data_IF_637492030460
#
_entry.id   IF_637492030460
#
_cell.length_a   1.000
_cell.length_b   1.000
_cell.length_c   1.000
_cell.angle_alpha   90.00
_cell.angle_beta   90.00
_cell.angle_gamma   90.00
#
_symmetry.space_group_name_H-M   'P 1'
#
loop_
_entity.id
_entity.type
_entity.pdbx_description
1 polymer ?
#
# COMPACT_ATOMS: atom_id res chain seq x y z
N UNK A 1 -21.77 -22.67 -21.59
CA UNK A 1 -20.67 -22.21 -19.75
C UNK A 1 -20.10 -21.02 -19.86
N UNK A 2 -20.46 -19.94 -19.13
CA UNK A 2 -19.87 -18.79 -18.92
C UNK A 2 -18.63 -18.63 -18.37
N UNK A 3 -17.94 -18.50 -19.52
CA UNK A 3 -16.42 -17.99 -19.39
C UNK A 3 -15.47 -17.92 -17.56
N UNK A 4 -15.49 -18.84 -16.79
CA UNK A 4 -14.43 -17.94 -15.85
C UNK A 4 -14.43 -16.80 -15.86
N UNK A 5 -14.56 -15.92 -14.92
CA UNK A 5 -14.20 -14.15 -15.19
C UNK A 5 -13.07 -13.63 -14.59
N UNK A 6 -12.44 -12.88 -15.78
CA UNK A 6 -10.79 -13.18 -15.35
C UNK A 6 -10.85 -12.20 -14.42
N UNK A 7 -10.16 -12.23 -13.56
CA UNK A 7 -9.70 -11.42 -12.30
C UNK A 7 -8.25 -11.11 -12.18
N UNK A 8 -7.85 -10.44 -13.30
CA UNK A 8 -6.67 -10.03 -13.44
C UNK A 8 -6.40 -8.83 -12.89
N UNK A 9 -6.76 -7.96 -12.19
CA UNK A 9 -7.05 -6.84 -11.45
C UNK A 9 -7.08 -6.94 -9.94
N UNK A 10 -7.24 -8.23 -9.34
CA UNK A 10 -7.01 -8.94 -8.17
C UNK A 10 -5.55 -8.77 -7.75
N UNK A 11 -4.61 -9.22 -8.14
CA UNK A 11 -3.20 -9.41 -7.91
C UNK A 11 -2.12 -8.75 -9.21
N UNK A 12 -1.96 -7.51 -8.97
CA UNK A 12 -1.08 -6.64 -9.47
C UNK A 12 0.51 -7.38 -10.05
N UNK A 13 0.87 -8.26 -9.34
CA UNK A 13 2.28 -9.10 -8.79
C UNK A 13 2.08 -9.85 -10.23
N UNK A 14 1.22 -10.17 -10.94
CA UNK A 14 1.07 -11.27 -12.19
C UNK A 14 1.41 -10.80 -13.32
N UNK A 15 0.96 -9.15 -13.31
CA UNK A 15 1.48 -8.06 -14.49
C UNK A 15 3.00 -7.81 -15.24
N UNK A 16 3.57 -8.40 -14.31
CA UNK A 16 4.98 -8.68 -15.16
C UNK A 16 5.08 -9.55 -16.47
N UNK A 17 5.98 -8.65 -17.03
CA UNK A 17 5.94 -9.43 -18.27
C UNK A 17 7.87 -9.28 -18.69
N UNK A 18 8.48 -10.36 -18.83
CA UNK A 18 9.71 -10.68 -19.31
C UNK A 18 10.30 -9.90 -20.50
N UNK A 19 9.51 -10.15 -21.32
CA UNK A 19 9.23 -9.26 -22.80
C UNK A 19 9.20 -7.77 -22.60
N UNK A 20 8.64 -7.20 -21.66
CA UNK A 20 8.62 -6.18 -21.89
C UNK A 20 9.62 -5.15 -20.74
N UNK A 21 10.56 -6.00 -20.35
CA UNK A 21 11.54 -5.27 -20.19
C UNK A 21 12.50 -5.12 -21.19
N UNK A 22 12.46 -5.18 -22.30
CA UNK A 22 13.37 -4.91 -23.26
C UNK A 22 12.87 -3.70 -24.19
N UNK A 23 11.81 -3.40 -24.22
CA UNK A 23 11.09 -2.07 -25.10
C UNK A 23 11.60 -1.46 -24.39
N UNK A 24 11.68 -0.11 -25.98
CA UNK A 24 12.05 1.26 -25.24
C UNK A 24 10.74 1.73 -24.55
N UNK A 25 10.25 2.76 -23.91
CA UNK A 25 9.45 3.17 -23.13
C UNK A 25 8.08 3.67 -23.57
N UNK A 26 8.23 3.99 -24.89
CA UNK A 26 7.11 4.69 -25.60
C UNK A 26 6.30 3.05 -25.81
N UNK A 27 7.06 2.36 -25.94
CA UNK A 27 6.34 0.80 -26.22
C UNK A 27 5.88 0.03 -25.01
N UNK A 28 6.51 0.47 -23.86
CA UNK A 28 6.24 0.17 -22.72
C UNK A 28 5.10 0.69 -22.15
N UNK A 29 4.68 2.28 -22.31
CA UNK A 29 3.54 3.20 -21.87
C UNK A 29 2.56 2.31 -22.99
N UNK A 30 2.72 2.33 -24.21
CA UNK A 30 1.71 1.32 -24.91
C UNK A 30 1.00 0.79 -24.45
N UNK A 31 1.64 -0.68 -24.30
CA UNK A 31 1.08 -1.53 -23.30
C UNK A 31 0.76 -1.70 -21.76
N UNK A 32 1.06 -0.82 -20.94
CA UNK A 32 0.49 -0.30 -19.34
C UNK A 32 -0.75 0.05 -19.92
N UNK A 33 -1.06 1.24 -20.77
CA UNK A 33 -2.29 1.42 -21.40
C UNK A 33 -3.12 0.49 -21.37
N UNK A 34 -2.86 -0.76 -22.19
CA UNK A 34 -3.64 -1.82 -22.61
C UNK A 34 -4.14 -2.25 -21.35
N UNK A 35 -2.71 -2.54 -20.76
CA UNK A 35 -3.17 -3.70 -19.30
C UNK A 35 -3.90 -2.91 -18.48
N UNK A 36 -3.74 -1.65 -18.24
CA UNK A 36 -4.60 -0.66 -17.53
C UNK A 36 -5.97 -1.04 -18.00
N UNK A 37 -6.26 -0.77 -19.00
CA UNK A 37 -7.68 -0.64 -19.84
C UNK A 37 -7.98 -2.27 -19.53
N UNK A 38 -7.53 -3.27 -19.49
CA UNK A 38 -7.42 -4.61 -19.50
C UNK A 38 -7.91 -5.04 -17.69
N UNK A 39 -7.64 -3.96 -16.64
CA UNK A 39 -7.89 -4.58 -15.71
C UNK A 39 -9.44 -4.45 -14.75
N UNK A 40 -9.90 -5.60 -14.62
CA UNK A 40 -10.67 -5.87 -14.09
C UNK A 40 -11.14 -6.64 -12.35
N UNK A 41 -12.01 -6.49 -11.95
CA UNK A 41 -11.92 -6.98 -10.20
C UNK A 41 -13.46 -6.84 -10.37
N UNK A 42 -14.03 -8.40 -10.02
CA UNK A 42 -15.70 -8.50 -9.09
C UNK A 42 -15.94 -8.31 -7.60
N UNK A 43 -17.12 -7.49 -7.80
CA UNK A 43 -17.42 -7.67 -5.92
C UNK A 43 -16.89 -8.18 -5.27
N UNK A 44 -17.61 -9.94 -5.23
CA UNK A 44 -17.04 -10.90 -4.09
C UNK A 44 -15.54 -11.53 -4.55
N UNK A 45 -14.59 -11.52 -5.37
CA UNK A 45 -13.36 -10.85 -5.20
C UNK A 45 -12.68 -9.88 -4.20
N UNK A 46 -13.29 -8.66 -4.56
CA UNK A 46 -13.34 -7.56 -3.60
C UNK A 46 -13.25 -7.83 -1.82
N UNK A 47 -14.36 -8.50 -2.05
CA UNK A 47 -15.28 -8.87 -0.16
C UNK A 47 -14.36 -10.10 0.08
N UNK A 48 -14.05 -11.20 -0.62
CA UNK A 48 -13.08 -12.12 -0.65
C UNK A 48 -11.97 -11.46 0.24
N UNK A 49 -10.73 -10.64 -0.88
CA UNK A 49 -9.90 -9.92 -0.15
C UNK A 49 -10.15 -9.46 0.76
N UNK A 50 -10.71 -8.57 1.25
CA UNK A 50 -11.13 -7.64 2.51
C UNK A 50 -11.38 -8.59 3.65
N UNK A 51 -11.89 -9.95 3.84
CA UNK A 51 -11.97 -10.44 4.56
C UNK A 51 -11.03 -11.26 5.18
N UNK A 52 -10.16 -12.30 3.80
CA UNK A 52 -9.02 -13.12 4.11
C UNK A 52 -8.29 -11.63 4.56
N UNK A 53 -8.10 -10.53 4.73
CA UNK A 53 -6.89 -9.64 5.36
C UNK A 53 -6.91 -8.67 6.38
N UNK A 54 -8.18 -9.02 7.03
CA UNK A 54 -8.98 -8.51 8.51
C UNK A 54 -7.61 -8.60 9.37
N UNK A 55 -6.49 -9.73 9.14
CA UNK A 55 -4.88 -9.73 10.36
C UNK A 55 -4.45 -9.15 9.59
N UNK A 56 -4.37 -7.73 8.48
CA UNK A 56 -3.54 -6.73 8.10
C UNK A 56 -2.17 -7.48 8.12
N UNK A 57 -1.37 -7.04 9.34
CA UNK A 57 0.28 -7.16 8.80
C UNK A 57 0.53 -8.30 9.54
N UNK A 58 -0.10 -8.90 10.11
CA UNK A 58 -0.02 -10.02 10.05
C UNK A 58 -0.34 -11.60 9.03
N UNK A 59 -0.88 -11.25 7.88
CA UNK A 59 -1.57 -11.62 6.77
C UNK A 59 -0.45 -11.40 5.60
N UNK A 60 0.04 -12.12 5.12
CA UNK A 60 0.87 -12.12 4.11
C UNK A 60 0.08 -12.17 2.71
N UNK A 61 -1.28 -12.45 2.79
CA UNK A 61 -2.11 -11.92 1.37
C UNK A 61 -2.58 -10.15 1.63
N UNK A 62 -2.24 -9.63 2.70
CA UNK A 62 -2.80 -8.24 2.71
C UNK A 62 -1.56 -7.44 2.06
N UNK A 63 0.04 -7.86 2.51
CA UNK A 63 1.02 -7.35 1.45
C UNK A 63 0.92 -7.93 -0.32
N UNK A 64 0.53 -9.04 -0.29
CA UNK A 64 0.35 -9.35 -1.71
C UNK A 64 -0.64 -8.38 -2.45
N UNK A 65 -1.87 -8.61 -1.96
CA UNK A 65 -2.65 -7.41 -2.35
C UNK A 65 -2.38 -6.17 -2.24
N UNK A 66 -1.53 -5.25 -1.40
CA UNK A 66 -1.42 -4.01 -1.39
C UNK A 66 -0.36 -3.76 -2.62
N UNK A 67 0.31 -5.22 -3.19
CA UNK A 67 1.60 -4.74 -3.85
C UNK A 67 1.31 -3.97 -5.16
N UNK A 68 1.62 -3.02 -5.48
CA UNK A 68 1.70 -2.24 -6.63
C UNK A 68 0.37 -1.25 -6.39
N UNK A 69 -0.62 -1.50 -5.37
CA UNK A 69 -1.86 -0.09 -5.37
C UNK A 69 -1.30 0.77 -4.75
N UNK A 70 -1.48 1.76 -4.75
CA UNK A 70 -1.46 3.29 -4.02
C UNK A 70 -2.48 3.00 -2.66
N UNK A 71 -1.93 2.95 -1.52
CA UNK A 71 -2.63 2.77 -0.66
C UNK A 71 -2.69 4.40 0.26
N UNK A 72 -4.01 4.00 1.12
CA UNK A 72 -4.47 5.43 1.97
C UNK A 72 -3.06 5.87 2.22
N UNK A 73 -2.58 5.23 3.31
CA UNK A 73 -1.37 5.82 3.81
C UNK A 73 -0.05 6.35 2.86
N UNK A 74 0.02 5.99 1.99
CA UNK A 74 0.73 6.70 0.90
C UNK A 74 -0.29 7.87 -0.22
N UNK A 75 -0.93 7.80 -0.16
CA UNK A 75 -1.40 8.37 -1.30
C UNK A 75 -0.74 10.09 -0.88
N UNK A 76 -0.32 10.52 0.17
CA UNK A 76 0.43 12.21 0.81
C UNK A 76 1.31 11.92 -0.12
N UNK A 77 2.19 10.87 -0.29
CA UNK A 77 3.75 11.06 -0.61
C UNK A 77 3.30 10.52 -2.51
N UNK A 78 2.50 10.06 -2.39
CA UNK A 78 2.30 9.91 -4.16
C UNK A 78 1.91 11.58 -5.23
N UNK A 79 1.07 12.48 -3.91
CA UNK A 79 0.61 13.79 -4.62
C UNK A 79 1.67 14.42 -4.40
N UNK A 80 2.76 13.84 -3.82
CA UNK A 80 3.98 15.29 -3.68
C UNK A 80 5.14 14.45 -3.93
N UNK A 81 5.60 13.51 -4.60
CA UNK A 81 6.58 13.27 -5.64
C UNK A 81 6.50 14.41 -6.62
N UNK A 82 7.59 13.61 -6.85
CA UNK A 82 8.08 14.60 -8.58
C UNK A 82 7.89 13.19 -9.70
N UNK A 83 7.16 13.49 -10.90
CA UNK A 83 6.88 12.40 -11.62
C UNK A 83 7.87 11.95 -12.70
N UNK A 84 8.73 12.75 -13.45
CA UNK A 84 10.09 12.80 -13.87
C UNK A 84 11.30 12.50 -12.99
N UNK A 85 11.43 12.30 -11.86
CA UNK A 85 11.68 11.92 -11.22
C UNK A 85 11.47 11.35 -9.85
N UNK A 86 10.80 9.96 -9.83
CA UNK A 86 9.99 9.30 -8.86
C UNK A 86 11.04 8.71 -7.88
N UNK A 87 10.28 8.86 -6.66
CA UNK A 87 11.12 8.25 -5.74
C UNK A 87 11.08 7.39 -5.48
N UNK A 88 12.11 6.46 -5.49
CA UNK A 88 12.91 4.91 -5.77
C UNK A 88 11.82 4.68 -4.36
N UNK A 89 12.68 4.82 -2.86
CA UNK A 89 11.76 4.44 -2.01
C UNK A 89 10.56 4.61 -1.97
N UNK A 90 9.35 5.30 -2.32
CA UNK A 90 7.85 5.30 -2.32
C UNK A 90 7.69 4.63 -3.75
N UNK A 91 8.32 3.85 -4.58
CA UNK A 91 8.03 2.91 -5.83
C UNK A 91 8.24 1.52 -5.02
N UNK A 92 9.46 1.35 -4.46
CA UNK A 92 9.30 -0.07 -3.65
C UNK A 92 8.90 -0.25 -2.87
N UNK A 93 8.41 0.68 -1.45
CA UNK A 93 7.23 1.09 -0.88
C UNK A 93 5.87 -0.16 -1.37
N UNK A 94 5.59 0.86 -2.59
CA UNK A 94 4.46 0.07 -3.40
C UNK A 94 4.44 -0.99 -3.89
N UNK A 95 5.58 -1.27 -4.93
CA UNK A 95 5.68 -1.87 -5.60
C UNK A 95 5.90 -3.39 -5.07
N UNK A 96 6.63 -3.35 -4.11
CA UNK A 96 7.54 -4.70 -3.29
C UNK A 96 7.16 -4.31 -1.80
N UNK A 97 6.35 -4.07 -1.17
CA UNK A 97 5.99 -3.80 0.53
C UNK A 97 6.76 -4.78 0.72
N UNK A 98 7.63 -4.90 1.83
CA UNK A 98 8.57 -5.50 2.75
C UNK A 98 7.44 -5.63 3.68
N UNK A 99 7.74 -7.28 3.97
CA UNK A 99 7.24 -7.53 5.33
C UNK A 99 8.04 -7.45 6.76
N UNK A 100 9.01 -7.16 6.43
CA UNK A 100 10.29 -6.44 7.64
C UNK A 100 10.02 -5.42 8.31
N UNK A 101 8.96 -5.41 9.42
CA UNK A 101 8.84 -4.65 10.28
C UNK A 101 9.57 -3.65 10.63
N UNK A 102 9.29 -2.05 10.58
CA UNK A 102 10.09 -1.32 11.08
C UNK A 102 10.19 -1.35 12.76
N UNK A 103 11.07 -1.31 13.23
CA UNK A 103 11.80 -1.81 14.72
C UNK A 103 12.34 -0.50 15.06
N UNK A 104 10.93 0.45 14.65
CA UNK A 104 11.85 2.48 15.47
C UNK A 104 10.65 2.18 16.54
N UNK A 105 10.99 3.06 17.74
CA UNK A 105 10.30 3.55 18.53
C UNK A 105 8.71 3.30 18.76
N UNK A 106 8.53 4.93 17.97
CA UNK A 106 7.22 5.75 17.48
C UNK A 106 6.58 4.56 16.74
N UNK A 107 7.11 3.89 15.90
CA UNK A 107 6.12 3.02 15.41
C UNK A 107 5.82 1.71 15.89
N UNK A 108 6.27 0.46 16.84
CA UNK A 108 6.14 0.03 17.70
C UNK A 108 5.50 0.14 19.27
N UNK A 109 5.67 1.42 19.27
CA UNK A 109 4.47 2.10 20.36
C UNK A 109 3.40 2.10 19.71
N UNK A 110 2.91 2.70 18.76
CA UNK A 110 1.56 2.68 17.94
C UNK A 110 1.19 1.32 17.44
N UNK A 111 1.49 0.47 17.55
CA UNK A 111 1.07 -0.47 17.33
C UNK A 111 0.39 -1.45 18.51
N UNK A 112 1.46 -1.36 20.03
CA UNK A 112 1.39 -1.46 20.75
C UNK A 112 0.12 -1.09 21.59
N UNK A 113 -0.25 0.28 21.37
CA UNK A 113 -1.26 0.48 21.92
C UNK A 113 -2.67 0.89 21.29
N UNK A 114 -2.82 0.83 20.02
CA UNK A 114 -3.59 0.81 19.10
C UNK A 114 -5.02 0.42 19.69
N UNK A 115 -4.59 -1.24 19.69
CA UNK A 115 -5.47 -1.81 20.28
C UNK A 115 -6.00 -0.91 21.66
N UNK A 116 -5.63 -0.84 22.44
CA UNK A 116 -5.93 0.15 23.96
C UNK A 116 -7.09 0.93 23.32
N UNK A 117 -6.28 2.09 22.30
CA UNK A 117 -6.92 3.01 21.99
C UNK A 117 -8.31 2.90 21.21
N UNK A 118 -7.94 1.33 20.73
CA UNK A 118 -9.35 1.03 20.00
C UNK A 118 -10.89 0.32 21.15
N UNK A 119 -10.01 -0.19 22.50
CA UNK A 119 -10.62 -0.37 23.25
C UNK A 119 -11.60 0.78 24.04
N UNK A 120 -10.71 2.04 24.41
CA UNK A 120 -11.47 2.90 24.56
C UNK A 120 -12.64 3.49 23.95
N UNK A 121 -12.23 3.84 22.80
CA UNK A 121 -12.84 4.54 21.63
C UNK A 121 -14.44 4.05 21.56
N UNK A 122 -14.30 2.17 21.85
CA UNK A 122 -15.17 1.32 21.65
C UNK A 122 -16.26 1.80 23.09
N UNK A 123 -15.81 1.73 23.99
CA UNK A 123 -16.55 1.93 25.49
C UNK A 123 -16.97 3.78 25.66
N UNK A 124 -16.45 4.35 24.44
CA UNK A 124 -16.62 5.97 24.54
C UNK A 124 -17.90 6.22 23.33
N UNK A 125 -17.95 5.51 22.35
CA UNK A 125 -19.13 5.15 21.55
C UNK A 125 -20.67 4.49 21.78
N UNK A 126 -19.82 3.61 22.67
CA UNK A 126 -21.19 2.76 23.16
C UNK A 126 -21.97 3.47 24.07
N UNK A 127 -21.64 3.74 25.01
CA UNK A 127 -21.64 5.27 25.61
C UNK A 127 -22.99 6.21 24.67
N UNK A 128 -22.26 6.59 23.69
CA UNK A 128 -23.40 7.83 23.04
C UNK A 128 -23.66 7.43 22.24
N UNK A 129 -24.15 6.57 21.30
CA UNK A 129 -24.56 6.02 20.37
C UNK A 129 -25.49 4.74 20.45
N UNK A 130 -26.58 4.82 19.77
CA UNK A 130 -27.64 3.71 19.59
C UNK A 130 -27.29 2.46 19.27
N UNK A 131 -27.41 1.69 19.65
CA UNK A 131 -27.09 -0.10 18.13
C UNK A 131 -25.80 0.21 17.78
N UNK A 132 -24.59 0.48 18.54
CA UNK A 132 -23.26 0.80 17.59
C UNK A 132 -22.58 -0.59 17.12
N UNK A 133 -22.33 -0.83 16.64
CA UNK A 133 -21.84 -2.01 16.09
C UNK A 133 -20.00 -1.39 15.51
N UNK A 134 -19.19 -2.66 15.84
CA UNK A 134 -17.83 -1.93 15.27
C UNK A 134 -17.60 -3.51 14.27
N UNK A 135 -16.53 -3.40 13.22
CA UNK A 135 -16.07 -4.84 12.39
C UNK A 135 -14.62 -4.24 12.53
N UNK A 136 -13.80 -5.69 12.13
CA UNK A 136 -12.38 -5.58 11.84
C UNK A 136 -12.61 -4.89 10.18
N UNK A 137 -11.14 -4.21 9.76
CA UNK A 137 -11.48 -4.20 8.57
C UNK A 137 -10.02 -4.40 7.96
N UNK A 138 -10.12 -5.45 6.79
CA UNK A 138 -9.24 -5.63 5.77
C UNK A 138 -8.57 -5.05 4.64
N UNK A 139 -8.33 -5.35 3.53
CA UNK A 139 -7.84 -4.36 2.51
C UNK A 139 -9.35 -4.16 1.58
N UNK A 140 -9.45 -3.28 1.70
CA UNK A 140 -10.53 -2.35 0.50
C UNK A 140 -9.89 -2.18 -0.70
N UNK A 141 -10.34 -2.74 -1.95
CA UNK A 141 -10.18 -2.12 -3.00
C UNK A 141 -10.87 -1.54 -3.81
N UNK A 142 -10.44 -0.50 -4.51
CA UNK A 142 -11.75 0.46 -4.86
C UNK A 142 -11.82 -0.42 -6.74
N UNK A 143 -13.27 -0.31 -6.67
CA UNK A 143 -13.37 -1.31 -7.97
C UNK A 143 -13.46 -0.27 -9.20
N UNK A 144 -13.58 0.87 -9.10
CA UNK A 144 -13.25 2.24 -9.87
C UNK A 144 -12.02 2.40 -10.33
N UNK A 145 -11.50 2.43 -9.36
CA UNK A 145 -10.28 2.37 -9.13
C UNK A 145 -8.75 1.69 -8.52
N UNK A 146 -8.97 0.66 -9.47
CA UNK A 146 -8.19 -0.98 -9.21
C UNK A 146 -6.94 -0.26 -8.57
N UNK A 147 -6.51 0.48 -9.11
CA UNK A 147 -5.23 1.21 -8.16
C UNK A 147 -5.42 1.75 -6.71
N UNK A 148 -6.03 1.87 -6.39
CA UNK A 148 -6.09 2.29 -4.87
C UNK A 148 -7.25 1.34 -4.07
N UNK A 149 -6.06 1.15 -2.77
CA UNK A 149 -6.47 0.64 -1.76
C UNK A 149 -6.53 1.12 -0.12
N UNK A 150 -7.25 0.98 0.66
CA UNK A 150 -7.03 1.05 1.78
C UNK A 150 -7.33 0.04 2.93
N UNK A 151 -7.09 0.57 4.26
CA UNK A 151 -7.28 -0.33 5.48
C UNK A 151 -7.28 0.60 6.47
N UNK A 152 -8.72 0.78 6.77
CA UNK A 152 -8.93 1.38 8.36
C UNK A 152 -8.53 0.63 9.60
N UNK A 153 -8.51 1.15 10.26
CA UNK A 153 -8.12 0.70 11.75
C UNK A 153 -9.16 -0.01 11.93
N UNK A 154 -10.61 0.51 11.87
CA UNK A 154 -11.73 -0.72 12.22
C UNK A 154 -13.18 0.13 11.55
N UNK A 155 -13.66 -0.39 11.56
CA UNK A 155 -15.19 0.05 11.08
C UNK A 155 -16.15 0.33 11.66
N UNK A 156 -16.78 1.30 11.88
CA UNK A 156 -17.92 1.32 12.98
C UNK A 156 -19.37 1.44 12.09
N UNK A 157 -20.30 1.74 12.90
CA UNK A 157 -22.09 1.53 12.58
C UNK A 157 -22.91 1.80 13.28
N UNK A 158 -23.80 3.10 13.23
CA UNK A 158 -25.18 3.46 14.44
C UNK A 158 -26.00 3.77 13.20
N UNK A 159 -27.44 3.36 13.81
CA UNK A 159 -28.18 4.01 13.32
C UNK A 159 -28.40 5.43 13.31
N UNK A 160 -27.88 6.05 14.31
CA UNK A 160 -27.34 7.00 14.58
C UNK A 160 -26.82 8.24 13.53
N UNK A 161 -25.64 7.71 13.03
CA UNK A 161 -24.89 8.39 12.11
C UNK A 161 -24.12 7.48 10.93
N UNK A 162 -24.63 6.31 10.56
CA UNK A 162 -24.68 5.37 9.44
C UNK A 162 -23.37 4.78 9.68
N UNK A 163 -22.83 3.62 8.67
CA UNK A 163 -21.27 3.21 8.72
C UNK A 163 -20.29 4.42 8.46
N UNK A 164 -19.22 4.34 8.77
CA UNK A 164 -17.78 5.11 9.24
C UNK A 164 -16.79 4.03 9.27
N UNK A 165 -15.55 5.03 9.05
CA UNK A 165 -13.97 4.54 9.14
C UNK A 165 -13.75 4.95 10.44
N UNK A 166 -12.60 4.12 10.81
CA UNK A 166 -11.99 4.67 12.41
C UNK A 166 -10.29 4.58 11.77
N UNK A 167 -10.05 5.57 12.12
CA UNK A 167 -8.39 5.16 11.92
C UNK A 167 -7.35 6.17 13.72
N UNK A 168 -6.66 5.29 14.03
CA UNK A 168 -5.73 5.68 15.45
C UNK A 168 -5.02 5.95 14.83
N UNK A 169 -4.24 6.76 15.92
CA UNK A 169 -2.80 7.29 15.90
C UNK A 169 -2.33 7.36 17.83
N UNK A 170 -1.58 6.99 17.86
CA UNK A 170 -0.40 6.83 19.07
C UNK A 170 0.43 7.56 19.08
N UNK A 171 0.36 8.79 19.20
CA UNK A 171 1.85 9.68 19.18
C UNK A 171 3.03 9.49 20.45
N UNK A 172 4.38 9.12 19.55
CA UNK A 172 5.46 8.98 20.70
C UNK A 172 5.46 10.55 21.43
N UNK A 173 5.23 10.98 20.66
CA UNK A 173 6.18 12.51 21.43
C UNK A 173 4.97 13.09 21.91
N UNK A 174 3.86 12.51 22.54
CA UNK A 174 2.79 12.82 23.16
C UNK A 174 2.19 11.95 24.00
N UNK A 175 3.23 10.80 24.33
CA UNK A 175 2.67 9.56 25.26
C UNK A 175 2.65 9.70 26.60
N UNK A 176 3.85 10.88 27.34
CA UNK A 176 3.76 11.04 28.23
C UNK A 176 3.58 11.98 29.09
N UNK A 177 2.89 12.65 28.00
CA UNK A 177 2.18 14.38 28.51
C UNK A 177 0.74 14.72 28.12
N UNK A 178 -0.18 15.61 27.62
CA UNK A 178 -1.62 16.03 27.43
C UNK A 178 -1.46 16.29 25.51
N UNK A 179 -2.98 15.48 25.09
CA UNK A 179 -2.38 15.61 23.47
C UNK A 179 -2.39 16.73 23.49
N UNK A 180 -2.90 17.82 24.10
CA UNK A 180 -2.26 19.17 23.70
C UNK A 180 -0.78 19.72 23.68
N UNK A 181 0.27 19.01 24.39
CA UNK A 181 1.49 19.38 23.85
C UNK A 181 1.62 19.48 22.83
N UNK A 182 1.33 18.43 21.52
CA UNK A 182 1.24 17.86 20.34
C UNK A 182 1.33 19.63 19.69
N UNK A 183 0.33 19.94 20.01
CA UNK A 183 0.99 21.55 19.41
C UNK A 183 2.49 22.41 19.59
N UNK A 184 2.82 21.80 20.49
CA UNK A 184 4.09 22.57 20.48
C UNK A 184 5.64 22.32 19.24
N UNK A 185 4.88 21.11 18.99
CA UNK A 185 5.87 20.32 17.71
C UNK A 185 5.53 21.37 16.42
N UNK A 186 6.51 21.76 16.18
CA UNK A 186 6.02 22.35 14.77
C UNK A 186 6.00 21.30 13.55
N UNK A 187 6.05 20.01 13.61
CA UNK A 187 5.42 18.92 12.25
C UNK A 187 4.67 18.10 13.02
N UNK A 188 3.45 18.88 14.11
CA UNK A 188 2.14 18.33 14.37
C UNK A 188 0.93 18.14 13.61
N UNK A 189 0.73 16.48 13.67
CA UNK A 189 -0.51 16.41 13.21
C UNK A 189 -1.88 17.71 12.90
N UNK A 190 -2.02 17.90 14.26
CA UNK A 190 -3.05 18.87 14.61
C UNK A 190 -2.98 20.10 14.94
N UNK A 191 -3.95 21.10 15.01
CA UNK A 191 -3.62 22.31 15.49
C UNK A 191 -5.21 22.32 16.56
N UNK A 192 -5.35 23.89 17.22
CA UNK A 192 -6.62 24.06 17.67
C UNK A 192 -7.28 24.92 17.08
N UNK A 193 -8.57 24.95 17.24
CA UNK A 193 -9.38 25.83 16.50
C UNK A 193 -10.48 25.57 17.93
N UNK A 194 -11.38 26.70 18.18
CA UNK A 194 -12.05 27.16 19.24
C UNK A 194 -11.70 25.88 20.36
N UNK A 195 -10.82 26.19 20.89
CA UNK A 195 -10.36 25.35 21.88
C UNK A 195 -10.32 23.95 22.21
N UNK A 196 -10.49 23.13 20.51
CA UNK A 196 -10.47 21.55 20.65
C UNK A 196 -9.35 21.16 19.60
N UNK A 197 -8.97 20.11 19.71
CA UNK A 197 -7.55 19.92 19.12
C UNK A 197 -8.93 19.60 17.71
N UNK A 198 -8.10 19.56 16.46
CA UNK A 198 -8.36 19.89 15.12
C UNK A 198 -7.34 18.77 14.46
N UNK A 199 -7.40 17.67 13.50
CA UNK A 199 -6.27 17.09 12.46
C UNK A 199 -6.36 18.35 11.53
N UNK A 200 -4.94 18.84 11.09
CA UNK A 200 -4.48 19.84 10.16
C UNK A 200 -4.90 18.91 8.69
N UNK A 201 -5.74 19.81 7.79
CA UNK A 201 -5.96 19.35 6.67
C UNK A 201 -4.83 19.01 5.35
N UNK A 202 -3.72 19.94 5.92
CA UNK A 202 -2.75 19.88 5.06
C UNK A 202 -1.67 18.70 5.60
N UNK A 203 -1.90 18.18 6.85
CA UNK A 203 -1.22 17.06 7.39
C UNK A 203 -1.35 15.68 6.46
N UNK A 204 -0.56 14.72 6.23
CA UNK A 204 -0.83 12.99 5.67
C UNK A 204 -2.08 12.65 6.35
N UNK A 205 -2.24 12.73 7.76
CA UNK A 205 -3.16 11.59 7.85
C UNK A 205 -4.23 11.95 7.80
N UNK A 206 -4.87 13.23 7.71
CA UNK A 206 -6.12 13.81 6.57
C UNK A 206 -6.33 13.58 5.21
N UNK A 207 -5.44 13.61 4.44
CA UNK A 207 -5.31 12.75 3.21
C UNK A 207 -5.92 10.82 3.03
N UNK A 208 -5.21 10.99 4.42
CA UNK A 208 -5.08 8.82 4.48
C UNK A 208 -6.90 9.11 4.87
N UNK A 209 -7.24 9.73 5.82
CA UNK A 209 -8.82 9.36 5.97
C UNK A 209 -9.89 9.60 5.16
N UNK A 210 -9.36 10.59 4.17
CA UNK A 210 -10.01 10.98 2.83
C UNK A 210 -10.30 9.78 1.90
N UNK A 211 -8.55 8.65 2.02
CA UNK A 211 -8.44 8.11 0.59
C UNK A 211 -9.14 6.83 1.35
N UNK A 212 -9.21 6.80 3.02
CA UNK A 212 -9.90 5.63 3.58
C UNK A 212 -11.46 5.56 2.82
N UNK A 213 -12.17 6.64 3.47
CA UNK A 213 -13.41 7.14 3.35
C UNK A 213 -14.27 6.97 1.56
N UNK A 214 -13.16 7.68 0.58
CA UNK A 214 -13.19 7.44 -0.34
C UNK A 214 -13.46 5.78 -1.13
N UNK A 215 -12.22 5.24 -0.71
CA UNK A 215 -11.99 3.64 -1.20
C UNK A 215 -13.11 2.56 -0.65
N UNK A 216 -13.69 3.18 0.88
CA UNK A 216 -14.47 2.15 1.61
C UNK A 216 -15.88 2.75 1.28
N UNK A 217 -16.01 3.75 0.75
CA UNK A 217 -17.30 4.01 0.48
C UNK A 217 -18.14 4.91 1.67
N UNK A 218 -17.52 5.37 2.63
CA UNK A 218 -18.02 5.66 3.93
C UNK A 218 -17.87 6.97 3.64
N UNK A 219 -19.12 8.05 4.72
CA UNK A 219 -19.44 8.90 4.47
C UNK A 219 -18.71 9.98 5.61
N UNK A 220 -18.01 9.33 6.49
CA UNK A 220 -16.87 10.14 7.87
C UNK A 220 -16.35 8.98 8.46
N UNK A 221 -15.34 9.93 8.39
CA UNK A 221 -14.05 8.75 9.34
C UNK A 221 -14.07 9.41 10.64
N UNK A 222 -13.95 8.69 11.95
CA UNK A 222 -13.79 9.00 13.47
C UNK A 222 -11.82 9.29 13.74
N UNK A 223 -11.51 10.34 13.46
CA UNK A 223 -9.86 10.21 13.85
C UNK A 223 -9.75 10.68 15.32
N UNK A 224 -9.08 9.42 15.45
CA UNK A 224 -8.52 9.23 17.05
C UNK A 224 -7.42 9.24 17.39
N UNK A 225 -7.14 10.26 18.29
CA UNK A 225 -5.93 10.46 19.04
C UNK A 225 -5.87 10.15 20.31
N UNK A 226 -4.37 9.16 20.95
CA UNK A 226 -5.17 8.22 22.08
C UNK A 226 -3.34 8.55 22.74
N UNK A 227 -3.65 8.74 24.09
CA UNK A 227 -2.36 8.18 24.62
C UNK A 227 -3.02 7.46 26.11
N UNK A 228 -2.14 7.39 27.10
CA UNK A 228 -2.59 6.74 28.33
C UNK A 228 -4.03 7.80 29.47
N UNK A 229 -3.85 8.49 29.08
CA UNK A 229 -3.91 9.64 29.84
C UNK A 229 -5.54 9.94 29.25
N UNK A 230 -5.45 10.75 28.02
CA UNK A 230 -6.87 11.21 27.36
C UNK A 230 -7.02 10.54 25.86
N UNK A 231 -8.06 10.83 25.29
CA UNK A 231 -8.52 10.62 24.02
C UNK A 231 -9.42 11.51 23.58
N UNK A 232 -8.87 12.06 22.11
CA UNK A 232 -9.39 13.00 21.60
C UNK A 232 -9.96 12.20 20.09
N UNK A 233 -11.28 12.70 20.27
CA UNK A 233 -12.10 11.57 19.00
C UNK A 233 -12.62 12.91 18.36
N UNK A 234 -12.19 12.65 16.70
CA UNK A 234 -12.77 13.86 16.15
C UNK A 234 -13.68 13.14 14.97
N UNK A 235 -14.64 13.38 14.62
CA UNK A 235 -15.30 13.19 13.46
C UNK A 235 -15.18 13.90 12.50
N UNK A 236 -14.92 13.13 11.03
CA UNK A 236 -14.25 14.10 10.05
C UNK A 236 -15.32 13.72 8.87
N UNK A 237 -16.19 14.58 8.00
CA UNK A 237 -16.85 14.28 6.91
C UNK A 237 -16.00 13.67 5.73
N UNK A 238 -16.27 13.55 4.71
CA UNK A 238 -16.00 12.81 3.40
C UNK A 238 -15.90 13.97 2.88
N UNK A 239 -14.97 14.50 1.48
CA UNK A 239 -14.88 15.63 0.86
C UNK A 239 -13.98 15.17 -0.26
N UNK A 240 -15.65 15.63 -1.46
CA UNK A 240 -14.79 14.80 -2.24
C UNK A 240 -14.39 16.07 -3.23
N UNK A 241 -14.35 16.90 -2.85
CA UNK A 241 -13.91 18.42 -3.92
C UNK A 241 -11.85 18.00 -3.40
N UNK A 242 -12.14 17.74 -2.37
CA UNK A 242 -10.73 17.29 -1.57
C UNK A 242 -10.09 16.21 -2.72
N UNK A 243 -10.64 15.27 -1.76
CA UNK A 243 -10.14 13.85 -2.87
C UNK A 243 -10.30 13.75 -3.99
N UNK A 244 -11.08 14.33 -4.57
CA UNK A 244 -11.02 13.84 -6.40
C UNK A 244 -9.78 14.50 -6.91
N UNK A 245 -9.17 15.27 -7.00
CA UNK A 245 -8.10 15.90 -7.14
C UNK A 245 -6.90 15.09 -6.91
N UNK A 246 -6.66 14.45 -5.91
CA UNK A 246 -6.06 13.30 -5.51
C UNK A 246 -5.97 12.25 -6.22
N UNK A 247 -7.36 11.32 -6.22
CA UNK A 247 -7.56 10.40 -7.14
C UNK A 247 -7.04 10.52 -8.27
N UNK A 248 -7.27 11.83 -9.02
CA UNK A 248 -6.78 12.01 -10.60
C UNK A 248 -5.18 11.67 -10.39
N UNK A 249 -4.38 12.31 -9.20
CA UNK A 249 -3.10 12.62 -9.38
C UNK A 249 -2.28 11.15 -9.41
N UNK A 250 -2.92 10.39 -8.38
CA UNK A 250 -2.57 8.65 -8.49
C UNK A 250 -3.07 8.10 -9.44
N UNK A 251 -3.90 8.69 -10.36
CA UNK A 251 -4.35 7.76 -11.59
C UNK A 251 -3.07 7.94 -12.68
N UNK A 252 -2.73 9.33 -13.17
CA UNK A 252 -1.26 9.59 -13.21
C UNK A 252 -0.26 8.44 -12.98
N UNK A 253 -0.21 8.97 -11.74
CA UNK A 253 1.48 8.30 -11.02
C UNK A 253 1.34 6.72 -11.44
N UNK A 254 -0.27 6.44 -10.89
CA UNK A 254 -0.11 4.54 -11.14
C UNK A 254 -0.05 4.73 -12.65
N UNK A 255 -0.27 4.98 -14.06
CA UNK A 255 -0.22 5.09 -15.58
C UNK A 255 1.24 5.16 -15.46
N UNK A 256 2.17 6.34 -15.01
CA UNK A 256 3.48 6.63 -15.68
C UNK A 256 4.35 5.78 -14.79
N UNK A 257 4.10 5.54 -13.75
CA UNK A 257 5.41 5.31 -12.76
C UNK A 257 5.31 3.70 -12.37
N UNK A 258 4.15 3.34 -11.96
CA UNK A 258 3.41 2.08 -10.68
C UNK A 258 3.73 1.07 -11.78
N UNK A 259 2.85 1.25 -12.59
CA UNK A 259 2.83 0.02 -14.31
C UNK A 259 3.69 0.02 -14.50
N UNK A 260 4.94 0.56 -15.36
CA UNK A 260 6.27 0.55 -15.98
C UNK A 260 6.53 -0.69 -14.75
N UNK A 261 7.20 -0.01 -14.14
CA UNK A 261 7.35 -0.45 -12.36
C UNK A 261 7.03 -2.29 -12.19
N UNK A 262 5.58 -2.14 -12.18
CA UNK A 262 4.87 -3.65 -12.16
C UNK A 262 5.29 -4.40 -13.67
N UNK A 263 4.97 -3.71 -14.65
CA UNK A 263 5.17 -4.70 -15.86
C UNK A 263 6.46 -5.17 -15.93
N UNK A 264 7.31 -4.25 -16.00
CA UNK A 264 8.88 -4.70 -16.98
C UNK A 264 10.24 -3.93 -15.44
N UNK A 265 9.45 -3.68 -14.63
CA UNK A 265 10.57 -3.17 -13.21
C UNK A 265 11.88 -2.02 -13.82
N UNK A 266 10.95 -1.22 -14.31
CA UNK A 266 11.85 -0.38 -15.50
C UNK A 266 12.28 0.52 -14.70
N UNK A 267 12.33 1.25 -13.45
CA UNK A 267 12.60 1.93 -12.36
C UNK A 267 13.52 1.30 -11.51
N UNK A 268 13.51 -0.13 -11.22
CA UNK A 268 14.56 -1.13 -10.62
C UNK A 268 15.75 -1.53 -10.96
N UNK A 269 15.51 -1.11 -12.56
CA UNK A 269 16.63 -1.70 -13.55
C UNK A 269 17.39 -0.38 -13.74
N UNK A 270 17.11 0.73 -13.32
CA UNK A 270 18.15 1.85 -13.22
C UNK A 270 17.48 3.16 -14.63
N UNK A 271 16.47 2.41 -15.43
CA UNK A 271 16.06 3.52 -16.03
C UNK A 271 15.11 4.60 -15.48
N UNK A 272 15.23 5.78 -16.04
CA UNK A 272 14.06 7.13 -15.90
C UNK A 272 13.39 7.11 -16.77
N UNK A 273 12.68 8.78 -16.88
CA UNK A 273 11.51 8.91 -17.77
C UNK A 273 12.08 9.88 -18.81
N UNK A 274 13.47 10.47 -18.47
CA UNK A 274 14.31 11.15 -19.05
C UNK A 274 14.93 10.92 -19.78
N UNK A 275 15.30 9.25 -19.81
CA UNK A 275 16.08 8.71 -20.81
C UNK A 275 16.00 8.48 -22.25
N UNK A 276 14.23 9.00 -22.58
CA UNK A 276 13.70 8.53 -23.71
C UNK A 276 13.37 9.85 -24.37
N UNK A 277 13.29 11.03 -23.73
CA UNK A 277 12.96 12.53 -24.44
C UNK A 277 14.25 12.99 -24.60
N UNK A 278 14.85 13.17 -25.73
CA UNK A 278 15.55 13.82 -26.47
C UNK A 278 14.84 15.36 -27.35
N UNK A 279 14.28 15.66 -26.52
CA UNK A 279 14.35 17.50 -26.82
C UNK A 279 13.00 18.18 -26.18
N UNK A 280 12.72 17.56 -25.21
CA UNK A 280 11.56 18.56 -24.53
C UNK A 280 12.45 19.58 -22.92
N UNK A 281 11.89 20.55 -22.72
CA UNK A 281 12.12 21.39 -22.07
C UNK A 281 11.74 21.22 -20.58
N UNK A 282 12.46 20.85 -19.77
CA UNK A 282 12.52 21.20 -18.11
C UNK A 282 11.11 21.22 -17.65
N UNK A 283 10.08 21.86 -18.05
CA UNK A 283 8.70 22.17 -17.63
C UNK A 283 7.45 21.21 -18.46
N UNK A 284 8.07 20.59 -19.65
CA UNK A 284 6.96 20.18 -20.34
C UNK A 284 5.79 18.80 -19.42
N UNK A 285 4.90 18.93 -19.00
CA UNK A 285 4.14 18.49 -18.33
C UNK A 285 3.34 17.37 -20.11
N UNK A 286 3.18 15.81 -19.78
CA UNK A 286 2.73 15.14 -20.28
C UNK A 286 1.63 15.34 -21.29
N UNK A 287 1.67 15.31 -22.39
CA UNK A 287 0.44 15.58 -23.52
C UNK A 287 -1.14 15.03 -23.09
N UNK A 288 -1.88 16.34 -23.52
CA UNK A 288 -3.13 15.70 -23.23
C UNK A 288 -3.70 15.78 -21.33
N UNK A 289 -4.81 16.64 -21.82
CA UNK A 289 -6.21 16.75 -20.60
C UNK A 289 -6.12 17.98 -19.53
N UNK A 290 -6.82 18.53 -19.47
CA UNK A 290 -7.12 20.19 -18.80
C UNK A 290 -7.03 20.08 -17.40
N UNK A 291 -6.30 22.12 -16.99
CA UNK A 291 -5.93 22.33 -15.57
C UNK A 291 -7.15 22.01 -14.76
N UNK A 292 -6.69 20.96 -14.03
CA UNK A 292 -7.60 21.32 -12.42
C UNK A 292 -6.46 22.50 -11.59
N UNK A 293 -6.85 23.75 -10.64
CA UNK A 293 -6.39 24.34 -10.09
C UNK A 293 -5.33 24.03 -8.85
N UNK A 294 -3.97 24.34 -8.47
CA UNK A 294 -3.47 23.89 -7.51
C UNK A 294 -3.82 24.66 -6.35
N UNK A 295 -3.76 24.18 -5.32
CA UNK A 295 -4.58 24.64 -4.14
C UNK A 295 -3.45 25.61 -3.45
N UNK A 296 -3.18 26.39 -3.25
CA UNK A 296 -2.06 27.41 -2.44
C UNK A 296 -1.71 26.75 -1.79
N UNK A 297 -0.38 26.25 -1.73
CA UNK A 297 0.54 26.54 -0.54
C UNK A 297 1.30 27.64 -0.72
N UNK A 298 1.13 28.31 0.68
CA UNK A 298 1.64 29.49 1.66
C UNK A 298 3.01 29.17 1.61
N UNK A 299 4.19 29.50 0.51
CA UNK A 299 5.48 29.65 0.98
C UNK A 299 6.00 30.35 1.93
N UNK A 300 6.75 29.38 3.10
CA UNK A 300 7.57 30.21 3.51
C UNK A 300 9.10 29.22 3.56
N UNK A 301 9.76 29.13 3.06
CA UNK A 301 10.87 28.22 2.67
C UNK A 301 12.22 28.84 3.87
N UNK A 302 12.64 28.24 4.55
CA UNK A 302 13.78 28.49 5.62
C UNK A 302 14.70 27.65 5.63
N UNK A 303 16.05 27.58 4.84
CA UNK A 303 17.00 26.76 4.66
C UNK A 303 17.85 26.44 5.65
N UNK A 304 17.83 25.32 6.03
CA UNK A 304 19.18 24.53 6.98
C UNK A 304 19.78 23.73 6.14
N UNK A 305 20.81 23.79 6.22
CA UNK A 305 22.14 23.13 5.62
C UNK A 305 22.58 21.49 6.61
N UNK A 306 22.81 20.81 5.61
CA UNK A 306 23.91 19.11 5.66
C UNK A 306 24.07 18.84 6.86
N UNK A 307 23.68 17.71 7.43
CA UNK A 307 25.16 16.67 7.39
C UNK A 307 24.59 15.34 7.84
N UNK A 308 24.90 14.60 6.66
CA UNK A 308 24.91 13.52 6.50
C UNK A 308 25.61 12.41 7.51
N UNK A 309 25.37 11.37 8.03
CA UNK A 309 26.49 10.25 7.89
C UNK A 309 26.36 8.36 7.31
N UNK A 310 27.46 8.55 6.06
CA UNK A 310 27.53 7.58 5.40
C UNK A 310 27.40 6.41 6.07
N UNK A 311 26.97 4.92 5.56
CA UNK A 311 27.40 3.98 6.24
C UNK A 311 26.61 2.87 4.82
N UNK A 312 27.75 2.06 4.52
CA UNK A 312 27.88 1.01 3.63
C UNK A 312 27.29 0.19 4.16
N UNK A 313 26.84 -1.00 3.27
CA UNK A 313 26.64 -2.35 3.01
C UNK A 313 25.78 -2.74 2.42
N UNK A 314 26.23 -3.23 1.18
CA UNK A 314 25.47 -4.64 0.31
C UNK A 314 24.49 -5.44 0.74
N UNK A 315 23.65 -6.19 0.27
CA UNK A 315 23.47 -7.14 0.72
C UNK A 315 22.32 -7.58 -0.32
N UNK A 316 22.25 -8.42 -1.63
CA UNK A 316 21.38 -8.66 -2.40
C UNK A 316 20.50 -10.03 -1.81
N UNK A 317 19.18 -10.12 -1.92
CA UNK A 317 18.42 -11.35 -1.62
C UNK A 317 17.31 -11.40 -2.49
N UNK A 318 16.66 -12.39 -3.20
CA UNK A 318 15.65 -11.94 -4.03
C UNK A 318 13.89 -12.65 -3.17
N UNK A 319 13.38 -12.56 -3.67
CA UNK A 319 11.75 -12.18 -3.08
C UNK A 319 11.22 -14.16 -3.03
N UNK A 320 11.14 -14.96 -1.80
CA UNK A 320 10.88 -16.53 -2.24
C UNK A 320 9.53 -16.90 -2.47
N UNK A 321 9.44 -17.22 -4.06
CA UNK A 321 8.56 -17.82 -4.42
C UNK A 321 8.32 -19.38 -3.94
N UNK A 322 7.58 -20.16 -3.61
CA UNK A 322 7.59 -21.24 -3.06
C UNK A 322 6.75 -22.41 -4.20
N UNK A 323 7.14 -23.34 -4.69
CA UNK A 323 6.80 -24.17 -6.02
C UNK A 323 6.15 -24.01 -7.17
N UNK A 324 5.52 -24.67 -7.91
CA UNK A 324 5.81 -24.16 -9.10
C UNK A 324 4.47 -23.76 -9.60
N UNK A 325 3.51 -24.19 -8.48
CA UNK A 325 2.25 -23.97 -8.42
C UNK A 325 1.84 -22.42 -8.17
N UNK A 326 3.24 -22.07 -7.65
CA UNK A 326 3.33 -20.77 -7.01
C UNK A 326 1.98 -19.89 -5.87
N UNK A 327 1.32 -21.75 -5.22
CA UNK A 327 1.25 -22.18 -4.11
C UNK A 327 1.85 -21.77 -2.30
N UNK A 328 0.93 -21.26 -1.36
CA UNK A 328 1.83 -20.83 -0.35
C UNK A 328 2.81 -22.86 0.39
N UNK A 329 2.95 -22.34 1.27
CA UNK A 329 4.00 -23.61 1.74
C UNK A 329 3.42 -24.62 2.76
N UNK A 330 2.13 -24.82 1.98
CA UNK A 330 0.71 -25.88 2.65
C UNK A 330 1.42 -27.01 2.25
N UNK A 331 0.64 -27.86 3.01
CA UNK A 331 1.21 -29.32 2.87
C UNK A 331 2.23 -30.23 2.70
N UNK A 332 2.40 -31.43 2.27
CA UNK A 332 3.68 -31.94 2.48
C UNK A 332 4.64 -31.62 0.75
N UNK A 333 5.61 -31.28 1.68
CA UNK A 333 6.71 -30.22 0.64
C UNK A 333 8.24 -30.90 0.81
N UNK A 334 9.05 -30.71 -0.38
CA UNK A 334 10.05 -31.60 -0.83
C UNK A 334 10.86 -30.49 -1.19
N UNK A 335 12.28 -30.08 -0.41
CA UNK A 335 13.79 -28.96 -0.79
C UNK A 335 14.05 -30.16 -1.79
N UNK A 336 14.74 -28.77 -3.07
CA UNK A 336 15.48 -29.22 -4.07
C UNK A 336 17.11 -28.89 -3.66
N UNK A 337 17.99 -29.86 -3.91
CA UNK A 337 19.32 -29.80 -3.19
C UNK A 337 20.27 -29.44 -3.90
N UNK A 338 19.60 -28.55 -5.15
CA UNK A 338 20.55 -27.46 -6.08
C UNK A 338 20.34 -26.16 -5.38
N UNK A 339 21.26 -25.61 -4.65
CA UNK A 339 21.12 -24.00 -3.76
C UNK A 339 21.25 -22.93 -4.99
N UNK A 340 21.23 -23.43 -6.10
CA UNK A 340 20.83 -22.31 -7.09
C UNK A 340 19.07 -22.25 -7.95
N UNK A 341 18.36 -23.23 -6.82
CA UNK A 341 16.84 -23.53 -7.50
C UNK A 341 15.91 -22.39 -7.06
N UNK A 342 15.50 -21.80 -8.21
CA UNK A 342 14.97 -20.60 -7.66
C UNK A 342 13.60 -20.73 -6.90
N UNK A 343 12.96 -21.55 -6.47
CA UNK A 343 12.03 -22.31 -5.96
C UNK A 343 11.86 -22.84 -4.78
N UNK A 344 13.36 -23.39 -4.59
CA UNK A 344 13.61 -24.30 -3.39
C UNK A 344 12.89 -24.82 -2.61
N UNK A 345 11.55 -25.05 -2.88
CA UNK A 345 10.43 -26.01 -2.09
C UNK A 345 9.58 -26.30 -2.95
N UNK A 346 8.82 -27.64 -2.73
CA UNK A 346 8.01 -27.80 -3.96
C UNK A 346 6.77 -29.11 -3.36
N UNK A 347 5.81 -28.94 -3.48
CA UNK A 347 4.58 -30.18 -2.85
C UNK A 347 5.05 -30.78 -3.47
N UNK A 348 4.64 -32.35 -2.92
CA UNK A 348 4.37 -33.48 -3.28
C UNK A 348 3.84 -33.51 -4.46
N UNK A 349 2.29 -33.36 -4.70
CA UNK A 349 1.42 -33.30 -5.67
C UNK A 349 1.74 -32.87 -6.78
N UNK A 350 2.68 -31.40 -6.73
CA UNK A 350 3.07 -30.67 -8.18
C UNK A 350 4.15 -31.57 -8.29
N UNK A 351 4.84 -31.96 -7.77
CA UNK A 351 5.94 -33.16 -8.84
C UNK A 351 5.96 -34.50 -8.31
N UNK A 352 4.59 -34.69 -8.39
CA UNK A 352 4.04 -36.29 -8.50
C UNK A 352 4.69 -37.02 -7.79
N UNK A 353 5.07 -36.70 -6.43
CA UNK A 353 5.82 -37.86 -5.45
C UNK A 353 4.48 -38.28 -4.47
N UNK A 354 4.25 -39.24 -3.72
CA UNK A 354 3.68 -39.35 -2.75
C UNK A 354 3.91 -39.91 -1.61
N UNK A 355 5.59 -40.20 -1.61
CA UNK A 355 6.34 -40.18 -0.16
C UNK A 355 7.67 -39.98 -0.10
N UNK A 356 7.93 -39.34 0.73
CA UNK A 356 9.73 -39.11 0.25
C UNK A 356 10.50 -40.15 -0.05
N UNK A 357 11.30 -39.57 -1.39
CA UNK A 357 12.43 -40.35 -2.32
C UNK A 357 13.47 -40.91 -0.76
N UNK A 358 13.61 -42.30 -1.36
CA UNK A 358 14.58 -43.12 -0.16
C UNK A 358 15.89 -42.22 -0.94
N UNK A 359 16.47 -41.99 -1.66
CA UNK A 359 17.86 -41.11 -2.01
C UNK A 359 18.09 -39.87 -1.41
N UNK A 360 19.35 -39.94 -0.82
CA UNK A 360 20.02 -38.70 0.01
C UNK A 360 19.39 -37.34 -0.39
N UNK A 361 19.23 -37.22 -1.93
CA UNK A 361 19.12 -36.21 -2.97
C UNK A 361 18.14 -36.44 -3.45
N UNK A 362 17.54 -34.98 -3.78
CA UNK A 362 16.02 -34.97 -4.54
C UNK A 362 16.36 -33.38 -5.52
N UNK A 363 16.26 -33.11 -6.42
CA UNK A 363 16.02 -32.22 -7.84
C UNK A 363 14.96 -32.36 -8.18
N UNK A 364 14.50 -30.64 -8.45
CA UNK A 364 13.25 -30.46 -9.10
C UNK A 364 13.25 -30.84 -10.81
N UNK A 365 12.30 -31.01 -11.53
CA UNK A 365 12.37 -31.10 -12.58
C UNK A 365 13.16 -30.07 -13.69
N UNK A 366 12.84 -28.68 -13.47
CA UNK A 366 14.04 -27.43 -14.23
C UNK A 366 15.23 -28.12 -13.32
N UNK A 367 15.94 -28.66 -12.56
CA UNK A 367 17.06 -28.38 -12.06
C UNK A 367 17.85 -29.66 -12.86
N UNK A 368 16.79 -30.96 -12.72
CA UNK A 368 17.25 -32.02 -13.84
C UNK A 368 17.82 -32.09 -14.90
N UNK A 369 16.58 -31.42 -15.89
CA UNK A 369 16.95 -30.91 -17.29
C UNK A 369 18.00 -30.49 -17.37
N UNK A 370 18.53 -29.12 -16.80
CA UNK A 370 20.08 -28.51 -16.75
C UNK A 370 20.91 -29.21 -16.54
N UNK A 371 20.89 -29.88 -15.99
CA UNK A 371 21.93 -31.20 -15.50
C UNK A 371 22.01 -32.11 -16.77
N UNK A 372 20.85 -32.04 -17.65
CA UNK A 372 21.27 -33.43 -18.91
C UNK A 372 21.63 -32.51 -19.97
N UNK A 373 21.32 -31.20 -20.10
CA UNK A 373 21.89 -30.25 -21.06
C UNK A 373 23.40 -29.56 -20.98
N UNK A 374 24.20 -30.29 -20.40
CA UNK A 374 25.71 -30.25 -19.92
C UNK A 374 25.93 -32.01 -19.71
#
# INVERSE_FOLDING_TARGET
MPAVRTCNGADLRLLYDQGAAKKSYDELIEQCETTFSSLEINEAAINSIEQRTRNQAKSTNWFAYRTGRITASTLYDVCHTQFNAPSKSLINRICFPNSKELSVPSVKYGREKEAVALGQYRTLMAAGHTDVQFKEAGLFISKEHLYLAATPDMLVECSCCGAGVVEVKCPWKGRDGLLTDLLKDTNSCVREVDGELQLKQTHRYYHQIQAQMYVCKKNYADFVLWNAQEINVQSIQRDDSFISPLVSTARRFFKAVLLPELVARWFSEGNNIQDTVHGASSNDRLPGESTAPLVPLASNAVVLDNQDPQGSDACNTAADTFCVCGGPDEGRMIACDNENCRLKWFHYSCVGLKRAPKSKLWFCSSCRDAAKKN
#
